data_IF_578565714484
#
_entry.id   IF_578565714484
#
_cell.length_a   1.000
_cell.length_b   1.000
_cell.length_c   1.000
_cell.angle_alpha   90.00
_cell.angle_beta   90.00
_cell.angle_gamma   90.00
#
_symmetry.space_group_name_H-M   'P 1'
#
loop_
_entity.id
_entity.type
_entity.pdbx_description
1 polymer ?
#
# COMPACT_ATOMS: atom_id res chain seq x y z
N UNK A 1 10.74 -14.68 7.58
CA UNK A 1 10.55 -12.79 8.00
C UNK A 1 9.25 -13.17 6.36
N UNK A 2 8.34 -12.84 6.81
CA UNK A 2 7.05 -12.67 5.32
C UNK A 2 6.66 -11.36 5.43
N UNK A 3 6.84 -10.31 4.37
CA UNK A 3 6.44 -9.16 4.23
C UNK A 3 5.90 -9.32 2.85
N UNK A 4 4.44 -8.24 2.95
CA UNK A 4 3.61 -7.57 1.83
C UNK A 4 4.21 -6.21 1.30
N UNK A 5 4.38 -6.32 0.22
CA UNK A 5 4.66 -4.67 -0.08
C UNK A 5 3.32 -4.09 -0.93
N UNK A 6 3.40 -2.84 -0.90
CA UNK A 6 1.83 -2.39 -1.70
C UNK A 6 2.48 -1.40 -2.33
N UNK A 7 2.14 -1.64 -3.73
CA UNK A 7 2.78 -0.49 -4.70
C UNK A 7 1.57 0.24 -5.22
N UNK A 8 0.35 1.15 -4.52
CA UNK A 8 -0.56 1.80 -5.80
C UNK A 8 0.31 2.70 -6.72
N UNK A 9 -0.14 2.57 -8.53
CA UNK A 9 -0.26 3.30 -9.29
C UNK A 9 -1.97 4.22 -9.85
N UNK A 10 -1.43 4.74 -11.09
CA UNK A 10 -2.37 5.29 -11.21
C UNK A 10 -3.71 4.56 -11.97
N UNK A 11 -3.18 3.70 -12.32
CA UNK A 11 -4.50 2.53 -12.62
C UNK A 11 -4.32 1.73 -12.50
N UNK A 12 -3.37 1.12 -11.28
CA UNK A 12 -2.96 -0.33 -10.87
C UNK A 12 -2.43 -0.28 -9.41
N UNK A 13 -3.17 -1.25 -8.83
CA UNK A 13 -2.39 -1.26 -7.57
C UNK A 13 -1.44 -2.93 -7.48
N UNK A 14 -0.22 -2.69 -6.95
CA UNK A 14 0.64 -3.81 -7.58
C UNK A 14 0.94 -4.44 -6.00
N UNK A 15 0.92 -5.76 -5.95
CA UNK A 15 1.87 -6.05 -4.46
C UNK A 15 2.72 -7.50 -4.85
N UNK A 16 3.42 -7.45 -3.69
CA UNK A 16 4.02 -8.76 -3.88
C UNK A 16 4.15 -9.08 -2.56
N UNK A 17 4.30 -10.50 -2.45
CA UNK A 17 4.52 -11.50 -0.85
C UNK A 17 6.28 -11.90 -0.92
N UNK A 18 6.82 -11.50 -0.09
CA UNK A 18 8.07 -12.34 0.25
C UNK A 18 7.99 -13.26 1.31
N UNK A 19 8.67 -14.03 1.62
CA UNK A 19 8.82 -14.85 2.39
C UNK A 19 10.48 -15.07 2.76
N UNK A 20 11.17 -14.25 3.58
CA UNK A 20 12.40 -14.15 3.59
C UNK A 20 12.84 -13.30 2.03
N UNK A 21 13.65 -14.33 1.10
CA UNK A 21 13.83 -13.31 -0.14
C UNK A 21 13.61 -14.11 -1.22
N UNK A 22 12.56 -15.17 -0.91
CA UNK A 22 11.88 -15.50 -1.89
C UNK A 22 10.44 -14.97 -2.49
N UNK A 23 10.03 -14.74 -3.85
CA UNK A 23 9.12 -14.04 -3.84
C UNK A 23 7.54 -14.91 -3.52
N UNK A 24 6.45 -14.51 -3.02
CA UNK A 24 5.44 -15.84 -3.30
C UNK A 24 4.43 -15.40 -4.19
N UNK A 25 4.03 -14.06 -4.19
CA UNK A 25 3.60 -13.78 -5.28
C UNK A 25 4.15 -12.47 -5.52
N UNK A 26 3.60 -12.06 -6.54
CA UNK A 26 3.49 -10.89 -7.20
C UNK A 26 2.40 -10.41 -8.36
N UNK A 27 1.94 -9.58 -8.12
CA UNK A 27 0.32 -9.55 -8.99
C UNK A 27 0.44 -7.97 -8.91
N UNK A 28 0.07 -7.57 -10.60
CA UNK A 28 -0.57 -6.51 -10.78
C UNK A 28 -2.23 -6.17 -11.11
N UNK A 29 -2.45 -5.51 -9.79
CA UNK A 29 -4.21 -5.63 -10.02
C UNK A 29 -4.59 -4.22 -10.69
N UNK A 30 -4.97 -4.13 -12.31
CA UNK A 30 -5.60 -3.28 -12.91
C UNK A 30 -7.01 -2.69 -12.74
N UNK A 31 -7.21 -1.16 -12.72
CA UNK A 31 -8.38 -0.85 -12.43
C UNK A 31 -8.76 -0.51 -13.64
N UNK A 32 -9.96 -0.35 -13.83
CA UNK A 32 -10.71 0.39 -15.10
C UNK A 32 -10.99 1.60 -15.01
N UNK A 33 -10.75 2.46 -16.26
CA UNK A 33 -11.06 3.76 -15.92
C UNK A 33 -12.51 4.10 -15.61
N UNK A 34 -13.35 3.21 -15.63
CA UNK A 34 -15.34 3.28 -15.26
C UNK A 34 -15.48 2.64 -13.67
N UNK A 35 -13.97 2.04 -13.04
CA UNK A 35 -13.93 1.87 -11.91
C UNK A 35 -13.40 3.03 -10.87
N UNK A 36 -12.35 3.67 -11.57
CA UNK A 36 -11.59 4.32 -10.81
C UNK A 36 -12.96 6.17 -10.86
N UNK A 37 -13.59 6.26 -12.30
CA UNK A 37 -14.44 7.37 -11.89
C UNK A 37 -15.23 7.29 -11.36
N UNK A 38 -15.69 6.29 -10.38
CA UNK A 38 -16.34 6.64 -8.96
C UNK A 38 -16.12 7.11 -8.19
N UNK A 39 -14.68 7.89 -8.30
CA UNK A 39 -14.06 8.57 -7.03
C UNK A 39 -14.00 9.44 -7.61
N UNK A 40 -14.37 10.72 -6.87
CA UNK A 40 -14.15 11.99 -6.98
C UNK A 40 -12.48 12.56 -6.94
N UNK A 41 -12.28 11.67 -5.74
CA UNK A 41 -10.75 12.50 -4.82
C UNK A 41 -9.58 10.96 -5.07
N UNK A 42 -8.70 11.11 -4.77
CA UNK A 42 -7.49 10.26 -4.94
C UNK A 42 -7.98 9.85 -3.51
N UNK A 43 -7.64 10.25 -2.42
CA UNK A 43 -8.13 9.31 -1.17
C UNK A 43 -9.33 8.72 -1.14
N UNK A 44 -10.64 9.11 -1.86
CA UNK A 44 -11.79 7.80 -1.91
C UNK A 44 -11.48 6.81 -2.34
N UNK A 45 -10.59 6.31 -3.60
CA UNK A 45 -10.16 4.89 -3.59
C UNK A 45 -9.24 3.97 -2.90
N UNK A 46 -9.14 4.88 -1.63
CA UNK A 46 -7.99 3.91 -0.40
C UNK A 46 -8.82 2.53 -0.09
N UNK A 47 -10.04 2.60 0.56
CA UNK A 47 -11.22 1.24 0.70
C UNK A 47 -11.36 0.54 -0.22
N UNK A 48 -11.64 1.00 -1.74
CA UNK A 48 -11.17 -0.31 -2.79
C UNK A 48 -9.79 -0.93 -3.27
N UNK A 49 -9.34 0.14 -3.18
CA UNK A 49 -7.34 -1.07 -3.31
C UNK A 49 -7.49 -1.54 -2.05
N UNK A 50 -7.22 -1.50 -1.19
CA UNK A 50 -7.56 -2.16 0.53
C UNK A 50 -8.15 -2.85 -0.07
N UNK A 51 -9.41 -3.19 -0.38
CA UNK A 51 -10.18 -4.04 -0.51
C UNK A 51 -10.21 -5.39 -1.42
N UNK A 52 -9.14 -4.67 -2.73
CA UNK A 52 -8.69 -5.39 -3.82
C UNK A 52 -7.53 -6.32 -3.17
N UNK A 53 -6.66 -5.72 -2.54
CA UNK A 53 -5.46 -6.23 -1.88
C UNK A 53 -5.76 -7.66 -1.43
N UNK A 54 -6.89 -7.38 -0.55
CA UNK A 54 -7.12 -8.35 0.66
C UNK A 54 -7.90 -9.56 -0.15
N UNK A 55 -8.53 -9.53 -1.22
CA UNK A 55 -9.31 -10.22 -2.15
C UNK A 55 -8.13 -11.17 -3.10
N UNK A 56 -7.43 -10.32 -3.30
CA UNK A 56 -6.00 -10.92 -4.20
C UNK A 56 -5.07 -12.25 -3.24
N UNK A 57 -4.85 -11.16 -2.09
CA UNK A 57 -4.41 -12.83 -1.04
C UNK A 57 -5.07 -13.80 -1.15
N UNK A 58 -6.63 -13.51 -0.68
CA UNK A 58 -7.47 -14.47 -0.78
C UNK A 58 -7.46 -15.64 -1.53
N UNK A 59 -7.57 -14.93 -3.14
CA UNK A 59 -7.74 -15.83 -4.19
C UNK A 59 -6.22 -16.48 -4.38
N UNK A 60 -4.99 -16.14 -3.98
CA UNK A 60 -4.20 -16.78 -4.31
C UNK A 60 -4.11 -17.57 -2.72
N UNK A 61 -4.53 -17.98 -1.95
CA UNK A 61 -4.43 -18.68 -0.89
C UNK A 61 -3.22 -17.98 -0.05
N UNK A 62 -2.99 -17.12 0.26
CA UNK A 62 -2.27 -16.26 0.86
C UNK A 62 -2.80 -15.78 2.02
N UNK A 63 -2.07 -16.32 2.93
CA UNK A 63 -2.47 -15.46 4.87
C UNK A 63 -2.57 -14.46 4.70
N UNK A 64 -3.67 -13.99 5.71
CA UNK A 64 -3.36 -12.72 5.64
C UNK A 64 -2.40 -12.14 7.29
N UNK A 65 -1.40 -12.35 7.16
CA UNK A 65 -0.10 -12.79 8.36
C UNK A 65 1.18 -12.65 7.60
N UNK A 66 1.56 -11.25 8.27
CA UNK A 66 2.83 -10.91 8.07
C UNK A 66 3.11 -10.35 9.18
N UNK A 67 5.27 -10.25 8.93
CA UNK A 67 5.76 -9.47 9.95
C UNK A 67 5.53 -8.36 9.74
N UNK A 68 5.77 -7.64 8.81
CA UNK A 68 5.92 -6.15 8.20
C UNK A 68 5.11 -5.76 7.11
N UNK A 69 4.42 -4.98 6.87
CA UNK A 69 4.17 -4.53 5.12
C UNK A 69 4.06 -2.79 5.28
N UNK A 70 4.79 -3.33 3.77
CA UNK A 70 5.46 -1.88 3.01
C UNK A 70 4.89 -1.32 2.00
N UNK A 71 4.51 0.05 2.13
CA UNK A 71 3.87 0.80 1.25
C UNK A 71 5.03 1.77 0.47
N UNK A 72 5.08 1.64 -0.78
CA UNK A 72 5.44 2.57 -1.78
C UNK A 72 5.61 3.86 -1.26
N UNK A 73 6.39 4.86 -0.97
CA UNK A 73 6.19 6.36 -0.71
C UNK A 73 5.67 7.06 -2.02
N UNK A 74 5.22 8.47 -1.17
CA UNK A 74 4.79 9.03 -2.73
C UNK A 74 4.95 10.87 -2.21
N UNK A 75 3.88 11.89 -2.44
CA UNK A 75 4.57 12.91 -2.29
C UNK A 75 4.57 13.03 -0.62
N UNK A 76 5.76 12.84 0.33
CA UNK A 76 6.16 13.58 1.31
C UNK A 76 7.05 14.95 1.20
N UNK A 77 7.53 15.50 2.49
CA UNK A 77 8.12 16.43 2.52
C UNK A 77 9.41 15.60 1.98
N UNK A 78 10.76 16.64 1.04
CA UNK A 78 12.10 15.92 1.31
C UNK A 78 12.75 15.06 1.78
N UNK A 79 12.80 14.06 1.86
CA UNK A 79 13.93 12.82 2.71
C UNK A 79 14.40 12.33 1.64
N UNK A 80 15.70 11.56 2.33
CA UNK A 80 16.80 11.00 1.49
C UNK A 80 15.86 9.65 1.37
N UNK A 81 16.37 8.75 -0.15
CA UNK A 81 15.27 7.97 -0.07
C UNK A 81 15.58 7.00 0.82
N UNK A 82 15.02 5.70 1.29
CA UNK A 82 14.70 4.73 1.81
C UNK A 82 13.89 3.91 2.22
N UNK A 83 13.81 3.05 3.98
CA UNK A 83 13.13 2.57 3.73
C UNK A 83 12.30 3.40 5.52
N UNK A 84 11.72 3.59 6.02
CA UNK A 84 11.12 4.44 6.64
C UNK A 84 9.85 3.98 7.72
N UNK A 85 9.69 3.50 9.28
CA UNK A 85 8.18 3.29 9.69
C UNK A 85 7.33 4.69 9.57
N UNK A 86 6.04 4.15 9.37
CA UNK A 86 5.13 4.74 9.14
C UNK A 86 4.75 5.44 10.84
N UNK A 87 4.44 6.69 10.72
CA UNK A 87 4.32 7.03 11.76
C UNK A 87 3.26 8.49 11.29
N UNK A 88 2.40 9.26 12.74
CA UNK A 88 1.67 9.98 12.56
C UNK A 88 2.20 11.57 11.48
N UNK A 89 3.14 11.43 11.59
CA UNK A 89 3.65 13.25 10.68
C UNK A 89 3.38 13.11 9.09
N UNK A 90 3.86 11.80 8.82
CA UNK A 90 3.89 10.86 7.31
C UNK A 90 2.50 10.22 6.82
N UNK A 91 1.47 10.37 8.23
CA UNK A 91 0.12 9.71 7.66
C UNK A 91 -0.12 11.48 7.18
N UNK A 92 -0.56 12.58 8.08
CA UNK A 92 -0.66 14.03 7.94
C UNK A 92 -0.61 14.20 6.92
N UNK A 93 1.01 14.29 6.68
CA UNK A 93 1.68 14.75 5.29
C UNK A 93 0.95 14.10 4.13
N UNK A 94 0.46 12.53 4.13
CA UNK A 94 0.15 11.63 2.80
C UNK A 94 -1.46 12.17 2.86
N UNK A 95 -1.98 12.77 3.72
CA UNK A 95 -3.40 13.23 3.79
C UNK A 95 -3.45 14.37 2.85
N UNK A 96 -2.46 15.57 3.32
CA UNK A 96 -2.48 16.72 2.71
C UNK A 96 -2.29 16.41 1.39
N UNK A 97 -1.25 15.71 0.86
CA UNK A 97 -0.74 15.48 -0.66
C UNK A 97 -1.63 14.74 -1.35
N UNK A 98 -2.79 14.29 -0.75
CA UNK A 98 -3.22 12.89 -1.65
C UNK A 98 -4.21 13.25 -2.94
N UNK A 99 -4.87 14.13 -2.35
CA UNK A 99 -5.16 14.79 -3.89
C UNK A 99 -4.54 14.88 -5.28
N UNK A 100 -3.06 14.59 -5.35
CA UNK A 100 -2.56 14.71 -6.27
C UNK A 100 -2.01 13.38 -7.09
N UNK A 101 -1.89 12.41 -6.50
CA UNK A 101 -1.16 11.44 -7.06
C UNK A 101 -1.55 10.17 -6.03
N UNK A 102 -2.61 8.87 -7.15
CA UNK A 102 -2.64 7.47 -5.93
C UNK A 102 -1.31 7.04 -5.51
N UNK A 103 -0.27 7.03 -5.75
CA UNK A 103 1.04 6.57 -4.94
C UNK A 103 0.95 6.85 -3.58
N UNK A 104 0.47 8.26 -3.33
CA UNK A 104 0.08 8.48 -1.79
C UNK A 104 -0.67 7.75 -1.18
N UNK A 105 -1.75 6.58 -1.47
CA UNK A 105 -2.12 5.74 -1.09
C UNK A 105 -1.12 4.59 -0.49
N UNK A 106 -0.41 4.25 -1.00
CA UNK A 106 0.64 2.96 -0.46
C UNK A 106 0.72 3.31 1.15
N UNK A 107 1.13 4.36 1.26
CA UNK A 107 1.46 4.45 3.08
C UNK A 107 0.50 4.16 4.02
N UNK A 108 -0.66 5.19 3.68
CA UNK A 108 -2.23 4.44 3.75
C UNK A 108 -2.39 2.79 4.33
N UNK A 109 -2.37 2.58 3.16
CA UNK A 109 -2.70 1.19 2.64
C UNK A 109 -2.18 0.20 3.83
N UNK A 110 -0.45 0.46 3.67
CA UNK A 110 -0.42 -0.55 4.48
C UNK A 110 0.05 0.05 5.85
N UNK A 111 -0.38 0.97 6.63
CA UNK A 111 -0.70 1.36 7.93
C UNK A 111 -1.69 0.64 8.39
N UNK A 112 -3.13 0.75 7.65
CA UNK A 112 -4.51 0.41 7.72
C UNK A 112 -4.24 -1.54 7.79
N UNK A 113 -3.63 -2.14 7.08
CA UNK A 113 -3.30 -3.40 6.42
C UNK A 113 -2.80 -4.01 7.87
N UNK A 114 -1.98 -3.40 7.87
CA UNK A 114 -0.41 -3.65 9.50
C UNK A 114 -1.35 -3.21 10.42
N UNK A 115 -2.29 -2.54 11.07
CA UNK A 115 -3.14 -2.15 12.25
C UNK A 115 -4.15 -3.45 12.33
N UNK A 116 -4.41 -4.38 11.69
CA UNK A 116 -5.56 -5.41 11.40
C UNK A 116 -4.60 -6.71 11.54
N UNK A 117 -3.42 -6.69 12.24
CA UNK A 117 -2.58 -7.30 12.38
C UNK A 117 -1.50 -6.71 13.76
N UNK A 118 -1.71 -8.13 14.86
CA UNK A 118 -0.98 -7.89 15.88
C UNK A 118 0.00 -7.88 15.80
N UNK A 119 1.10 -6.60 16.55
CA UNK A 119 2.42 -6.34 16.37
C UNK A 119 3.63 -6.21 14.83
N UNK A 120 2.42 -6.17 14.11
CA UNK A 120 2.95 -5.99 12.61
C UNK A 120 3.04 -4.63 12.41
N UNK A 121 4.00 -3.99 12.58
CA UNK A 121 4.49 -2.61 11.62
C UNK A 121 4.49 -2.43 10.24
N UNK A 122 4.55 -0.94 9.66
CA UNK A 122 4.17 -0.65 8.96
C UNK A 122 5.25 0.16 8.33
N UNK A 123 5.58 0.05 7.11
CA UNK A 123 7.00 0.84 6.86
C UNK A 123 6.50 1.93 5.29
N UNK A 124 7.14 2.47 4.74
CA UNK A 124 7.25 3.52 3.41
C UNK A 124 8.96 3.05 2.48
N UNK A 125 8.32 2.74 1.84
CA UNK A 125 10.10 2.92 0.70
C UNK A 125 10.42 3.82 -0.09
N UNK A 126 10.86 4.82 0.21
CA UNK A 126 11.32 6.07 -0.84
C UNK A 126 12.48 5.54 -1.69
N UNK A 127 12.50 6.31 -2.69
CA UNK A 127 13.70 6.48 -3.75
C UNK A 127 14.26 7.78 -3.73
#
# INVERSE_FOLDING_TARGET
>A
MKILAVNPGSTSTKIAVYEDETPRLVLNIRHSVEELSQFPRIIDQFEFRKHLVLEALEANDIPFKFDAIVGRGGLLKPIPGGVYAVNDAMLDDMLHAMRTHACNLGCLIAHELAAMLPGCPSFIATE
#
